data_IF_513925526143
#
_entry.id   IF_513925526143
#
_cell.length_a   1.000
_cell.length_b   1.000
_cell.length_c   1.000
_cell.angle_alpha   90.00
_cell.angle_beta   90.00
_cell.angle_gamma   90.00
#
_symmetry.space_group_name_H-M   'P 1'
#
loop_
_entity.id
_entity.type
_entity.pdbx_description
1 polymer ?
#
# COMPACT_ATOMS: atom_id res chain seq x y z
N UNK A 1 3.94 2.73 -24.48
CA UNK A 1 3.19 1.67 -23.30
C UNK A 1 2.55 2.23 -22.77
N UNK A 2 0.89 1.55 -22.81
CA UNK A 2 0.17 2.87 -22.12
C UNK A 2 0.24 2.98 -20.03
N UNK A 3 0.98 1.64 -19.58
CA UNK A 3 1.08 1.18 -18.40
C UNK A 3 1.91 1.95 -17.58
N UNK A 4 2.93 3.66 -18.53
CA UNK A 4 3.56 4.03 -17.65
C UNK A 4 2.84 5.39 -17.17
N UNK A 5 1.09 5.23 -17.87
CA UNK A 5 0.36 6.54 -17.33
C UNK A 5 0.91 8.05 -18.39
N UNK A 6 0.07 8.79 -17.69
CA UNK A 6 0.66 10.23 -17.96
C UNK A 6 0.80 11.34 -16.86
N UNK A 7 1.34 12.12 -16.27
CA UNK A 7 2.26 12.91 -15.28
C UNK A 7 0.87 13.81 -15.17
N UNK A 8 0.75 14.97 -14.11
CA UNK A 8 -0.20 16.01 -14.46
C UNK A 8 0.29 16.69 -15.70
N UNK A 9 -0.99 17.16 -15.87
CA UNK A 9 -0.38 18.28 -17.21
C UNK A 9 -1.41 19.71 -17.13
N UNK A 10 -1.73 20.85 -17.52
CA UNK A 10 -2.59 21.87 -17.64
C UNK A 10 -3.01 22.03 -15.93
N UNK A 11 -4.50 22.15 -15.57
CA UNK A 11 -4.85 22.74 -14.80
C UNK A 11 -4.67 21.30 -13.54
N UNK A 12 -4.52 20.52 -14.09
CA UNK A 12 -3.79 19.31 -12.55
C UNK A 12 -2.71 19.43 -12.41
N UNK A 13 -1.15 20.07 -13.74
CA UNK A 13 -0.30 20.36 -12.99
C UNK A 13 -0.21 21.65 -12.07
N UNK A 14 -1.27 22.30 -12.71
CA UNK A 14 -1.29 23.95 -11.50
C UNK A 14 -1.98 24.04 -9.81
N UNK A 15 -2.58 22.31 -9.80
CA UNK A 15 -2.86 22.00 -8.33
C UNK A 15 -1.86 21.72 -7.64
N UNK A 16 -0.77 20.68 -8.78
CA UNK A 16 0.40 19.98 -8.11
C UNK A 16 1.13 21.12 -7.83
N UNK A 17 1.58 22.00 -8.51
CA UNK A 17 2.51 23.00 -8.38
C UNK A 17 2.28 23.91 -7.14
N UNK A 18 1.05 24.35 -6.75
CA UNK A 18 0.31 25.20 -5.70
C UNK A 18 0.79 24.31 -4.33
N UNK A 19 0.84 22.82 -4.62
CA UNK A 19 1.17 22.28 -3.19
C UNK A 19 2.33 22.64 -2.31
N UNK A 20 2.22 23.35 -0.86
CA UNK A 20 3.95 23.42 -0.44
C UNK A 20 4.82 22.36 -0.20
N UNK A 21 4.01 21.03 -0.97
CA UNK A 21 5.35 19.82 -0.86
C UNK A 21 5.99 19.51 -2.28
N UNK A 22 5.67 20.48 -3.21
CA UNK A 22 5.89 20.91 -4.44
C UNK A 22 7.11 21.63 -4.52
N UNK A 23 8.08 21.35 -5.22
CA UNK A 23 9.10 22.43 -5.16
C UNK A 23 10.33 21.93 -6.64
N UNK A 24 10.80 22.82 -7.24
CA UNK A 24 12.08 22.60 -7.73
C UNK A 24 11.90 21.47 -9.08
N UNK A 25 10.29 21.35 -9.23
CA UNK A 25 9.98 20.92 -10.48
C UNK A 25 9.50 19.17 -9.92
N UNK A 26 9.21 19.23 -8.44
CA UNK A 26 9.23 17.21 -8.08
C UNK A 26 8.32 17.35 -6.42
N UNK A 27 7.56 16.76 -5.85
CA UNK A 27 7.46 16.30 -4.48
C UNK A 27 9.06 16.17 -3.94
N UNK A 28 8.76 16.46 -2.46
CA UNK A 28 9.78 16.40 -1.44
C UNK A 28 8.74 15.73 -0.49
N UNK A 29 10.15 14.92 -0.20
CA UNK A 29 9.73 14.20 1.93
C UNK A 29 9.49 15.42 2.67
N UNK A 30 9.63 15.28 3.54
CA UNK A 30 9.46 16.04 5.28
C UNK A 30 10.66 15.99 5.63
N UNK A 31 11.09 15.02 5.10
CA UNK A 31 12.44 14.57 6.06
C UNK A 31 13.68 14.38 5.17
N UNK A 32 15.33 14.62 5.05
CA UNK A 32 16.27 13.58 3.91
C UNK A 32 15.68 12.42 3.72
N UNK A 33 15.75 12.10 2.24
CA UNK A 33 15.25 10.82 2.11
C UNK A 33 16.19 10.57 0.95
N UNK A 34 17.58 10.53 0.83
CA UNK A 34 18.40 9.84 -0.05
C UNK A 34 17.78 8.35 -0.12
N UNK A 35 17.94 8.26 -2.13
CA UNK A 35 17.16 7.80 -2.49
C UNK A 35 17.97 6.14 -2.92
N UNK A 36 19.05 6.67 -2.72
CA UNK A 36 19.96 5.27 -2.39
C UNK A 36 21.01 5.54 -1.41
N UNK A 37 21.03 4.56 -0.63
CA UNK A 37 22.09 4.81 1.05
C UNK A 37 23.30 3.98 0.98
N UNK A 38 23.52 2.97 -0.02
CA UNK A 38 24.43 2.23 -0.25
C UNK A 38 25.69 2.62 -0.09
N UNK A 39 27.25 2.13 0.40
CA UNK A 39 28.31 2.84 0.01
C UNK A 39 28.71 2.39 -1.12
N UNK A 40 28.47 1.76 -1.67
CA UNK A 40 28.89 0.78 -3.51
C UNK A 40 28.70 1.94 -4.48
N UNK A 41 29.21 1.95 -5.20
CA UNK A 41 28.94 2.70 -6.94
C UNK A 41 27.73 2.06 -7.42
N UNK A 42 26.88 3.24 -7.66
CA UNK A 42 25.88 3.18 -8.04
C UNK A 42 25.71 1.71 -9.43
N UNK A 43 26.57 1.52 -10.23
CA UNK A 43 26.47 0.63 -11.46
C UNK A 43 27.03 -0.99 -10.58
N UNK A 44 27.84 -0.96 -9.74
CA UNK A 44 28.16 -2.02 -8.68
C UNK A 44 26.64 -2.89 -8.36
N UNK A 45 26.12 -1.72 -7.30
CA UNK A 45 24.63 -1.70 -6.84
C UNK A 45 23.68 -2.08 -7.65
N UNK A 46 23.64 -1.55 -9.41
CA UNK A 46 22.96 -2.27 -10.38
C UNK A 46 23.48 -3.30 -10.74
N UNK A 47 24.62 -3.83 -10.57
CA UNK A 47 25.27 -4.89 -11.68
C UNK A 47 24.93 -6.35 -10.41
N UNK A 48 25.00 -5.66 -9.04
CA UNK A 48 24.70 -6.88 -8.07
C UNK A 48 23.22 -7.33 -7.82
N UNK A 49 22.19 -6.63 -8.24
CA UNK A 49 21.07 -6.16 -7.92
C UNK A 49 20.58 -7.32 -9.20
N UNK A 50 20.87 -6.95 -9.96
CA UNK A 50 20.80 -7.57 -11.38
C UNK A 50 21.63 -9.13 -11.45
N UNK A 51 22.40 -9.58 -10.66
CA UNK A 51 22.95 -11.03 -10.70
C UNK A 51 23.22 -11.62 -10.02
N UNK A 52 23.02 -11.12 -8.51
CA UNK A 52 23.15 -11.86 -7.27
C UNK A 52 21.90 -12.41 -7.15
N UNK A 53 22.01 -13.61 -7.60
CA UNK A 53 20.32 -14.71 -6.97
C UNK A 53 20.54 -14.46 -5.61
N UNK A 54 19.29 -14.13 -4.81
CA UNK A 54 19.05 -14.03 -3.12
C UNK A 54 18.29 -15.48 -3.30
N UNK A 55 18.80 -16.18 -2.59
CA UNK A 55 18.69 -17.98 -2.01
C UNK A 55 17.21 -17.40 -1.64
N UNK A 56 16.33 -18.03 -2.14
CA UNK A 56 14.63 -18.22 -1.17
C UNK A 56 13.83 -17.09 -1.10
N UNK A 57 14.53 -16.10 -2.22
CA UNK A 57 13.47 -14.85 -2.62
C UNK A 57 12.39 -15.04 -3.18
N UNK A 58 11.66 -16.44 -3.60
CA UNK A 58 10.14 -16.75 -3.88
C UNK A 58 10.29 -17.97 -2.85
N UNK A 59 8.89 -18.47 -2.14
CA UNK A 59 8.83 -19.81 -1.86
C UNK A 59 9.02 -20.79 -2.61
N UNK A 60 8.98 -21.77 -2.15
CA UNK A 60 9.49 -23.15 -3.37
C UNK A 60 7.50 -23.85 -3.57
N UNK A 61 6.65 -23.91 -2.88
CA UNK A 61 5.17 -23.97 -3.16
C UNK A 61 4.37 -22.71 -3.01
N UNK A 62 3.26 -22.73 -3.55
CA UNK A 62 2.09 -21.68 -3.78
C UNK A 62 2.19 -21.21 -1.80
N UNK A 63 1.80 -20.00 -1.59
CA UNK A 63 1.66 -19.79 -0.56
C UNK A 63 0.20 -19.81 -0.24
N UNK A 64 -0.21 -20.19 1.47
CA UNK A 64 -1.42 -20.58 1.80
C UNK A 64 -2.14 -19.63 2.05
N UNK A 65 -3.24 -20.11 0.90
CA UNK A 65 -4.91 -19.19 0.81
C UNK A 65 -5.97 -19.74 1.39
N UNK A 66 -6.87 -18.61 1.58
CA UNK A 66 -8.45 -18.53 1.66
C UNK A 66 -9.17 -18.56 0.54
N UNK A 67 -9.85 -19.07 -0.17
CA UNK A 67 -11.00 -18.54 -1.32
C UNK A 67 -11.72 -17.96 -0.93
N UNK A 68 -11.23 -16.69 -0.26
CA UNK A 68 -13.00 -15.71 0.05
C UNK A 68 -13.52 -15.00 -1.07
N UNK A 69 -15.39 -15.36 -1.42
CA UNK A 69 -15.68 -14.86 -2.31
C UNK A 69 -15.67 -13.33 -1.34
N UNK A 70 -15.33 -12.69 -1.65
CA UNK A 70 -15.74 -10.83 -1.54
C UNK A 70 -17.12 -10.29 -1.79
N UNK A 71 -17.57 -11.23 -2.90
CA UNK A 71 -18.98 -10.63 -2.90
C UNK A 71 -20.01 -10.95 -1.89
N UNK A 72 -19.49 -12.23 -1.32
CA UNK A 72 -20.96 -12.95 -0.68
C UNK A 72 -20.36 -11.93 1.13
N UNK A 73 -19.18 -11.19 1.06
CA UNK A 73 -18.95 -10.80 2.62
C UNK A 73 -20.19 -9.63 2.67
N UNK A 74 -20.77 -9.42 3.98
CA UNK A 74 -21.77 -8.64 4.31
C UNK A 74 -21.08 -7.19 5.11
N UNK A 75 -21.85 -6.00 4.34
CA UNK A 75 -20.91 -4.81 4.37
C UNK A 75 -21.37 -4.32 5.76
N UNK A 76 -22.31 -4.86 6.18
CA UNK A 76 -22.63 -4.27 8.12
C UNK A 76 -21.62 -4.54 8.88
N UNK A 77 -20.69 -5.75 8.08
CA UNK A 77 -19.49 -6.52 8.88
C UNK A 77 -18.16 -5.60 8.65
N UNK A 78 -17.81 -4.69 9.26
CA UNK A 78 -16.10 -4.50 9.02
C UNK A 78 -15.31 -5.51 9.14
N UNK A 79 -14.90 -5.48 7.67
CA UNK A 79 -13.92 -6.56 7.70
C UNK A 79 -12.93 -6.24 6.69
N UNK A 80 -11.51 -6.90 6.77
CA UNK A 80 -10.18 -6.76 6.04
C UNK A 80 -9.58 -8.53 5.55
N UNK A 81 -9.52 -7.90 4.18
CA UNK A 81 -9.06 -9.29 3.40
C UNK A 81 -7.80 -8.51 2.75
N UNK A 82 -6.63 -9.71 2.99
CA UNK A 82 -5.33 -9.32 2.60
C UNK A 82 -5.71 -9.87 1.00
N UNK A 83 -5.31 -9.46 -0.12
CA UNK A 83 -4.94 -10.02 -1.55
C UNK A 83 -3.36 -10.46 -1.83
N UNK A 84 -2.91 -10.39 -1.44
CA UNK A 84 -0.89 -10.24 -1.84
C UNK A 84 -0.89 -8.92 -1.90
N UNK A 85 0.86 -8.52 -1.38
CA UNK A 85 1.10 -7.71 -1.72
C UNK A 85 0.79 -6.24 -0.71
N UNK A 86 0.89 -5.42 -1.27
CA UNK A 86 0.12 -4.25 -0.83
C UNK A 86 -1.59 -4.14 -1.21
N UNK A 87 -2.26 -5.03 -2.20
CA UNK A 87 -3.56 -4.55 -2.65
C UNK A 87 -4.54 -5.41 -1.21
N UNK A 88 -5.31 -5.05 -0.58
CA UNK A 88 -6.06 -5.43 0.30
C UNK A 88 -7.44 -4.62 -0.72
N UNK A 89 -9.04 -5.75 -0.04
CA UNK A 89 -10.41 -5.77 -0.03
C UNK A 89 -10.46 -5.10 1.63
N UNK A 90 -11.34 -4.01 1.97
CA UNK A 90 -12.31 -3.56 3.40
C UNK A 90 -13.12 -3.37 2.96
N UNK A 91 -14.50 -3.76 4.04
CA UNK A 91 -15.80 -3.48 4.31
C UNK A 91 -15.03 -2.91 5.60
N UNK A 92 -15.64 -1.37 5.63
CA UNK A 92 -16.00 -0.50 6.51
C UNK A 92 -17.05 0.54 6.73
N UNK A 93 -17.27 0.70 7.58
CA UNK A 93 -18.77 1.46 7.58
C UNK A 93 -19.71 0.92 6.79
N UNK A 94 -19.95 -0.16 6.30
CA UNK A 94 -20.93 -0.32 4.87
C UNK A 94 -20.46 -0.14 3.56
N UNK A 95 -19.27 0.27 3.71
CA UNK A 95 -18.38 0.72 2.17
C UNK A 95 -17.71 0.02 2.09
N UNK A 96 -17.54 -1.19 0.70
CA UNK A 96 -16.50 -1.70 -0.10
C UNK A 96 -15.16 -0.51 -0.67
N UNK A 97 -13.94 -1.07 -0.02
CA UNK A 97 -12.88 -0.03 -0.14
C UNK A 97 -12.03 -1.02 -0.64
N UNK A 98 -11.16 -1.03 -2.22
CA UNK A 98 -10.36 -1.43 -2.39
C UNK A 98 -9.15 -0.44 -2.25
N UNK A 99 -8.26 -1.12 -2.09
CA UNK A 99 -7.07 -0.30 -1.82
C UNK A 99 -5.86 -0.71 -2.26
N UNK A 100 -4.83 -0.56 -3.63
CA UNK A 100 -3.72 -0.28 -4.24
C UNK A 100 -4.03 -1.85 -4.83
N UNK A 101 -4.81 -1.97 -5.54
CA UNK A 101 -5.07 -3.48 -6.25
C UNK A 101 -4.13 -3.64 -7.43
N UNK A 102 -3.34 -4.71 -7.36
CA UNK A 102 -2.75 -5.04 -8.17
C UNK A 102 -2.86 -6.90 -8.12
N UNK A 103 -3.66 -7.01 -9.56
CA UNK A 103 -4.42 -8.82 -9.64
C UNK A 103 -3.53 -9.28 -10.60
N UNK A 104 -2.06 -8.16 -11.54
CA UNK A 104 -1.71 -8.38 -12.66
C UNK A 104 -0.81 -9.64 -11.69
N UNK A 105 -0.11 -10.69 -13.16
CA UNK A 105 0.62 -11.82 -12.34
C UNK A 105 1.41 -10.79 -12.38
N UNK A 106 2.40 -9.47 -12.61
CA UNK A 106 3.78 -9.11 -12.58
C UNK A 106 3.29 -7.62 -12.27
N UNK A 107 4.28 -6.86 -11.86
CA UNK A 107 4.33 -5.73 -11.30
C UNK A 107 5.57 -4.60 -11.92
N UNK A 108 5.14 -4.56 -13.21
CA UNK A 108 6.36 -3.69 -13.94
C UNK A 108 5.75 -3.16 -15.37
N UNK A 109 6.65 -2.14 -16.18
CA UNK A 109 5.85 -1.71 -16.94
C UNK A 109 6.22 -3.20 -18.02
N UNK A 110 6.98 -3.95 -18.08
CA UNK A 110 6.70 -4.85 -18.85
C UNK A 110 6.50 -6.92 -18.25
N UNK A 111 5.30 -7.08 -19.19
CA UNK A 111 4.83 -8.25 -17.76
C UNK A 111 5.51 -9.56 -17.80
N UNK A 112 7.26 -9.35 -18.54
CA UNK A 112 8.24 -10.37 -17.94
C UNK A 112 9.13 -10.26 -16.84
N UNK A 113 8.90 -8.86 -16.52
CA UNK A 113 9.43 -8.36 -14.85
C UNK A 113 8.62 -8.83 -13.45
N UNK A 114 9.34 -8.60 -12.63
CA UNK A 114 8.22 -8.35 -11.05
C UNK A 114 7.03 -9.65 -11.59
N UNK A 115 7.56 -11.16 -11.66
CA UNK A 115 6.48 -12.01 -11.54
C UNK A 115 5.97 -12.16 -10.12
N UNK A 116 4.68 -12.44 -10.34
CA UNK A 116 4.17 -13.04 -8.71
C UNK A 116 5.11 -14.28 -8.32
N UNK A 117 4.57 -14.53 -7.42
CA UNK A 117 4.54 -16.22 -6.57
C UNK A 117 3.55 -17.02 -7.49
N UNK A 118 4.43 -18.10 -7.04
CA UNK A 118 3.27 -19.21 -8.35
C UNK A 118 2.05 -19.68 -7.09
N UNK A 119 0.35 -19.22 -7.69
CA UNK A 119 -0.30 -19.85 -7.18
C UNK A 119 -1.82 -19.35 -7.48
N UNK A 120 -2.68 -20.14 -7.35
CA UNK A 120 -4.12 -19.83 -8.21
C UNK A 120 -5.23 -18.53 -7.41
N UNK A 121 -5.04 -17.39 -7.68
CA UNK A 121 -5.20 -16.44 -6.86
C UNK A 121 -6.81 -16.00 -7.43
N UNK A 122 -8.09 -16.30 -6.80
CA UNK A 122 -9.08 -16.04 -7.09
C UNK A 122 -9.92 -14.41 -6.98
N UNK A 123 -9.42 -13.79 -6.91
CA UNK A 123 -9.58 -12.20 -6.90
C UNK A 123 -9.00 -11.57 -8.33
N UNK A 124 -10.12 -11.56 -9.25
CA UNK A 124 -10.11 -11.49 -10.72
C UNK A 124 -11.11 -9.68 -10.57
N UNK A 125 -10.54 -8.50 -11.87
CA UNK A 125 -11.08 -8.16 -11.89
C UNK A 125 -12.73 -8.10 -12.35
N UNK A 126 -12.70 -9.01 -12.66
CA UNK A 126 -13.91 -9.63 -13.16
C UNK A 126 -15.51 -9.84 -12.10
N UNK A 127 -14.50 -10.96 -10.87
CA UNK A 127 -15.48 -11.36 -10.06
C UNK A 127 -15.04 -10.34 -8.74
N UNK A 128 -14.81 -8.99 -8.79
CA UNK A 128 -14.87 -8.46 -7.86
C UNK A 128 -15.95 -7.50 -8.12
N UNK A 129 -16.72 -7.46 -6.52
CA UNK A 129 -18.20 -6.40 -6.31
C UNK A 129 -17.50 -5.34 -6.71
N UNK A 130 -19.11 -4.45 -6.88
CA UNK A 130 -19.02 -3.33 -6.67
C UNK A 130 -18.01 -2.40 -5.96
N UNK A 131 -17.15 -1.16 -6.22
CA UNK A 131 -16.10 -0.66 -5.57
C UNK A 131 -16.63 0.81 -4.76
N UNK A 132 -17.29 0.90 -3.88
CA UNK A 132 -17.64 2.43 -3.49
C UNK A 132 -16.33 3.17 -3.39
N UNK A 133 -15.39 2.53 -3.01
CA UNK A 133 -14.18 3.42 -2.77
C UNK A 133 -12.86 2.79 -3.32
N UNK A 134 -12.11 3.76 -4.46
CA UNK A 134 -10.92 2.83 -4.62
C UNK A 134 -9.67 4.19 -3.57
N UNK A 135 -9.03 3.29 -2.97
CA UNK A 135 -7.63 4.03 -2.61
C UNK A 135 -6.43 3.68 -3.47
N UNK A 136 -5.45 4.40 -4.08
CA UNK A 136 -4.55 4.56 -4.19
C UNK A 136 -3.18 5.44 -3.84
N UNK A 137 -2.24 4.53 -2.97
CA UNK A 137 -1.19 5.51 -1.93
C UNK A 137 -0.23 6.06 -2.99
N UNK A 138 0.03 5.53 -4.29
CA UNK A 138 1.57 6.11 -5.25
C UNK A 138 0.99 5.32 -6.31
N UNK A 139 2.10 6.20 -7.22
CA UNK A 139 2.39 5.54 -8.90
C UNK A 139 2.84 4.56 -9.34
N UNK A 140 3.38 3.36 -8.54
CA UNK A 140 4.64 2.61 -8.34
C UNK A 140 3.50 1.57 -9.06
N UNK A 141 4.32 0.74 -9.98
CA UNK A 141 3.75 -0.23 -10.16
C UNK A 141 3.04 -1.14 -9.53
N UNK A 142 3.34 -1.61 -8.65
CA UNK A 142 3.15 -2.39 -7.47
C UNK A 142 1.92 -2.32 -6.77
N UNK A 143 1.44 -0.74 -6.92
CA UNK A 143 0.34 -0.49 -6.13
C UNK A 143 -0.85 0.42 -6.60
N UNK A 144 -0.30 0.85 -8.15
CA UNK A 144 -1.11 1.02 -9.52
C UNK A 144 -0.93 0.17 -10.69
N UNK A 145 -1.49 -0.84 -10.93
CA UNK A 145 -1.38 -1.44 -12.10
C UNK A 145 -2.87 -1.38 -13.12
N UNK A 146 -2.01 -0.89 -13.88
CA UNK A 146 -3.05 -0.16 -15.42
C UNK A 146 -3.93 -1.28 -15.96
N UNK A 147 -3.38 -3.22 -15.81
CA UNK A 147 -4.36 -3.72 -16.30
C UNK A 147 -5.15 -4.47 -15.40
N UNK A 148 -5.30 -4.01 -14.10
CA UNK A 148 -5.88 -3.99 -13.17
C UNK A 148 -7.27 -2.55 -13.02
N UNK A 149 -6.44 -1.91 -13.21
CA UNK A 149 -7.31 -0.43 -13.27
C UNK A 149 -8.29 -0.34 -14.01
N UNK A 150 -7.76 -0.56 -15.39
CA UNK A 150 -8.74 -0.63 -16.59
C UNK A 150 -10.05 -1.78 -16.66
N UNK A 151 -9.87 -2.65 -16.40
CA UNK A 151 -11.02 -3.81 -15.65
C UNK A 151 -11.34 -3.27 -14.99
N UNK A 152 -11.02 -2.55 -13.75
CA UNK A 152 -11.84 -2.25 -12.53
C UNK A 152 -12.89 -0.67 -12.75
N UNK A 153 -12.91 -0.20 -13.95
CA UNK A 153 -13.41 1.42 -14.37
C UNK A 153 -15.23 1.49 -14.32
N UNK A 154 -15.71 0.08 -14.75
CA UNK A 154 -17.38 0.05 -14.93
C UNK A 154 -17.50 -0.06 -12.97
N UNK A 155 -16.45 -0.44 -12.05
CA UNK A 155 -16.99 -0.75 -11.13
C UNK A 155 -16.91 0.06 -9.95
N UNK A 156 -16.19 0.88 -9.93
CA UNK A 156 -15.24 2.00 -9.16
C UNK A 156 -16.06 3.34 -9.12
N UNK A 157 -16.53 3.74 -7.45
CA UNK A 157 -18.38 4.67 -8.00
C UNK A 157 -17.20 5.96 -7.26
N UNK A 158 -16.14 5.83 -7.07
CA UNK A 158 -15.06 7.14 -6.07
C UNK A 158 -13.69 6.38 -6.24
N UNK A 159 -12.86 7.90 -6.46
CA UNK A 159 -11.16 7.08 -6.09
C UNK A 159 -10.51 8.45 -4.86
N UNK A 160 -9.75 7.87 -3.95
CA UNK A 160 -9.04 8.59 -3.20
C UNK A 160 -7.31 8.79 -3.40
N UNK A 161 -6.71 9.78 -3.60
CA UNK A 161 -5.37 9.07 -4.25
C UNK A 161 -4.80 10.98 -3.92
N UNK A 162 -3.49 10.43 -3.59
CA UNK A 162 -2.34 11.71 -3.72
C UNK A 162 -2.96 12.73 -5.00
N UNK A 163 -2.18 13.94 -4.79
CA UNK A 163 -2.16 14.85 -5.40
C UNK A 163 -1.23 14.12 -6.72
N UNK A 164 -1.54 14.35 -8.05
CA UNK A 164 -0.79 14.09 -9.69
C UNK A 164 -1.22 12.70 -9.95
N UNK A 165 -1.88 11.74 -8.67
CA UNK A 165 -1.53 10.10 -9.39
C UNK A 165 -3.17 9.87 -10.20
N UNK A 166 -4.20 11.15 -10.09
CA UNK A 166 -5.45 10.97 -11.01
C UNK A 166 -5.01 11.54 -12.19
N UNK A 167 -3.89 11.70 -12.61
CA UNK A 167 -3.32 12.19 -14.03
C UNK A 167 -3.25 10.54 -14.50
N UNK A 168 -2.73 9.52 -13.96
CA UNK A 168 -2.89 8.51 -14.57
C UNK A 168 -4.43 7.53 -14.58
N UNK A 169 -4.95 7.81 -14.11
CA UNK A 169 -6.37 7.37 -13.89
C UNK A 169 -7.29 8.03 -15.01
N UNK A 170 -6.97 9.23 -14.95
CA UNK A 170 -8.21 9.89 -16.24
C UNK A 170 -7.02 9.85 -17.66
N UNK A 171 -6.17 9.49 -17.56
CA UNK A 171 -5.49 9.12 -18.95
C UNK A 171 -5.88 7.62 -18.96
N UNK A 172 -5.88 6.70 -18.20
CA UNK A 172 -6.54 5.60 -18.47
C UNK A 172 -8.16 5.43 -18.86
N UNK A 173 -8.68 6.51 -18.74
CA UNK A 173 -10.33 6.52 -19.33
C UNK A 173 -11.34 6.56 -18.24
N UNK A 174 -10.47 6.66 -16.74
CA UNK A 174 -11.66 7.17 -15.41
C UNK A 174 -12.29 8.41 -15.63
N UNK A 175 -13.26 7.96 -14.81
CA UNK A 175 -14.25 9.61 -15.17
C UNK A 175 -13.89 10.97 -13.67
N UNK A 176 -12.93 11.82 -14.75
CA UNK A 176 -12.55 12.55 -13.28
C UNK A 176 -13.44 13.23 -12.25
N UNK A 177 -14.82 12.99 -12.68
CA UNK A 177 -16.12 13.74 -11.45
C UNK A 177 -15.90 12.80 -9.99
N UNK A 178 -15.01 11.51 -10.22
CA UNK A 178 -15.06 11.09 -9.19
C UNK A 178 -14.16 10.41 -8.44
N UNK A 179 -12.85 11.19 -8.63
CA UNK A 179 -11.30 10.88 -8.76
C UNK A 179 -11.42 12.43 -7.22
N UNK A 180 -11.10 12.22 -6.03
CA UNK A 180 -10.66 13.21 -5.21
C UNK A 180 -9.41 12.96 -5.27
N UNK A 181 -8.35 13.47 -5.43
CA UNK A 181 -6.96 14.44 -4.79
C UNK A 181 -6.76 15.09 -4.04
N UNK A 182 -6.33 14.92 -2.84
CA UNK A 182 -5.62 15.45 -1.83
C UNK A 182 -4.18 15.71 -1.68
N UNK A 183 -3.89 16.82 -0.90
CA UNK A 183 -2.40 17.05 -0.43
C UNK A 183 -2.35 16.11 0.74
N UNK A 184 -1.17 15.99 1.49
CA UNK A 184 -1.07 15.31 3.08
C UNK A 184 -1.51 16.58 4.25
N UNK A 185 -2.29 15.66 5.11
CA UNK A 185 -3.23 16.45 5.74
C UNK A 185 -4.43 17.28 5.71
N UNK A 186 -4.75 16.66 4.32
CA UNK A 186 -6.33 16.87 3.75
C UNK A 186 -6.72 15.28 3.51
N UNK A 187 -8.57 15.79 3.53
CA UNK A 187 -9.40 14.63 3.87
C UNK A 187 -10.45 14.65 2.76
N UNK A 188 -11.42 13.91 2.66
CA UNK A 188 -12.19 13.75 2.07
C UNK A 188 -13.57 13.29 2.76
N UNK A 189 -14.63 13.58 2.34
CA UNK A 189 -15.90 13.15 3.19
C UNK A 189 -16.62 11.97 2.56
N UNK A 190 -16.71 10.53 3.05
CA UNK A 190 -17.15 9.77 1.68
C UNK A 190 -18.60 9.71 1.97
N UNK A 191 -19.04 9.32 3.25
CA UNK A 191 -20.27 9.26 3.67
C UNK A 191 -20.68 9.77 5.17
N UNK A 192 -21.95 10.24 5.86
CA UNK A 192 -22.02 10.70 7.13
C UNK A 192 -21.02 9.91 8.47
N UNK A 193 -21.09 8.95 7.81
CA UNK A 193 -20.12 7.70 8.86
C UNK A 193 -18.52 7.44 8.28
N UNK A 194 -17.93 8.21 7.16
CA UNK A 194 -16.69 7.80 6.29
C UNK A 194 -15.95 8.91 6.32
N UNK A 195 -14.92 9.26 6.87
CA UNK A 195 -14.31 10.17 6.39
C UNK A 195 -13.00 9.35 5.80
N UNK A 196 -11.67 10.09 5.22
CA UNK A 196 -10.81 9.39 4.65
C UNK A 196 -9.39 10.82 4.47
N UNK A 197 -8.84 10.72 5.06
CA UNK A 197 -7.44 11.33 5.37
C UNK A 197 -6.21 11.28 4.75
N UNK A 198 -5.80 11.89 3.69
CA UNK A 198 -4.45 11.66 2.95
C UNK A 198 -3.32 12.23 3.85
N UNK A 199 -2.62 11.05 4.59
CA UNK A 199 -1.37 11.58 5.87
C UNK A 199 -0.10 11.29 5.07
N UNK A 200 0.79 11.64 5.40
CA UNK A 200 2.15 11.70 4.75
C UNK A 200 2.48 10.77 5.12
N UNK A 201 3.92 10.03 4.02
CA UNK A 201 4.25 9.31 3.77
C UNK A 201 5.73 9.46 3.57
N UNK A 202 7.00 8.32 4.27
CA UNK A 202 8.13 8.49 3.48
C UNK A 202 8.51 7.66 2.34
N UNK A 203 8.52 8.15 1.00
CA UNK A 203 8.55 7.43 0.30
C UNK A 203 8.78 8.28 -1.52
N UNK A 204 8.41 7.96 -2.15
CA UNK A 204 8.50 8.49 -3.49
C UNK A 204 7.62 8.48 -4.75
N UNK A 205 7.41 8.97 -6.14
CA UNK A 205 6.83 8.31 -7.33
C UNK A 205 7.66 7.92 -8.26
N UNK A 206 7.21 7.65 -8.93
CA UNK A 206 7.81 7.40 -10.39
C UNK A 206 7.22 5.81 -11.43
N UNK A 207 6.37 6.43 -12.73
CA UNK A 207 6.41 5.09 -13.57
C UNK A 207 7.45 5.04 -14.38
N UNK A 208 8.31 6.29 -14.82
CA UNK A 208 8.82 6.63 -16.00
C UNK A 208 10.12 7.20 -15.88
N UNK A 209 11.07 7.87 -16.97
CA UNK A 209 12.41 8.36 -16.55
C UNK A 209 12.12 9.37 -15.23
N UNK A 210 11.55 10.48 -15.67
CA UNK A 210 11.28 11.66 -14.28
C UNK A 210 10.77 11.08 -13.21
N UNK A 211 10.87 10.87 -11.60
CA UNK A 211 10.40 10.78 -10.59
C UNK A 211 9.84 11.68 -9.83
N UNK A 212 9.18 11.80 -8.63
CA UNK A 212 8.49 12.68 -7.79
C UNK A 212 7.33 14.08 -8.56
N UNK A 213 6.95 13.35 -9.29
CA UNK A 213 5.38 14.07 -10.39
C UNK A 213 4.35 13.51 -10.14
N UNK A 214 4.41 12.91 -8.97
CA UNK A 214 3.15 12.61 -8.40
C UNK A 214 3.18 12.28 -6.79
N UNK A 215 2.67 12.65 -6.07
CA UNK A 215 2.85 12.63 -4.58
C UNK A 215 2.44 11.20 -3.98
N UNK A 216 2.89 10.57 -2.86
CA UNK A 216 2.64 9.37 -2.01
C UNK A 216 2.06 9.84 -0.85
N UNK A 217 1.30 8.78 -0.38
CA UNK A 217 0.41 9.21 0.95
C UNK A 217 0.17 7.55 1.61
N UNK A 218 -0.06 8.01 2.84
CA UNK A 218 -0.75 6.89 3.61
C UNK A 218 -1.96 7.62 3.75
N UNK A 219 -3.22 6.76 4.56
CA UNK A 219 -4.45 6.70 4.55
C UNK A 219 -4.88 6.56 6.30
N UNK A 220 -5.90 7.15 6.87
CA UNK A 220 -6.55 6.80 7.80
C UNK A 220 -8.08 7.29 7.53
N UNK A 221 -8.68 5.70 7.85
CA UNK A 221 -10.29 6.08 7.81
C UNK A 221 -10.80 6.16 9.02
N UNK A 222 -11.61 7.03 8.97
CA UNK A 222 -12.03 7.43 10.39
C UNK A 222 -13.70 7.16 10.48
N UNK A 223 -14.75 6.65 11.27
CA UNK A 223 -15.62 6.22 11.32
C UNK A 223 -16.06 6.44 12.67
N UNK A 224 -17.61 6.53 13.53
CA UNK A 224 -17.91 7.02 14.56
C UNK A 224 -17.11 5.80 15.27
N UNK A 225 -16.99 4.58 15.30
CA UNK A 225 -16.72 3.53 15.85
C UNK A 225 -15.12 2.95 16.19
N UNK A 226 -14.68 3.37 15.02
CA UNK A 226 -13.57 2.85 14.33
C UNK A 226 -12.34 4.16 13.47
N UNK A 227 -11.20 3.51 13.58
CA UNK A 227 -9.91 3.87 13.05
C UNK A 227 -9.14 3.13 11.99
N UNK A 228 -9.32 3.27 11.08
CA UNK A 228 -8.09 1.94 10.18
C UNK A 228 -6.95 2.61 9.59
N UNK A 229 -6.02 2.46 9.63
CA UNK A 229 -4.62 3.32 9.01
C UNK A 229 -4.08 2.43 8.15
N UNK A 230 -3.75 2.74 6.67
CA UNK A 230 -3.01 2.12 5.90
C UNK A 230 -1.30 2.89 5.43
N UNK A 231 -0.56 2.08 5.64
CA UNK A 231 1.06 3.06 5.42
C UNK A 231 1.27 3.47 4.02
N UNK A 232 0.54 2.70 3.28
CA UNK A 232 1.30 2.53 1.69
C UNK A 232 2.71 1.82 2.11
N UNK A 233 3.59 2.63 1.19
CA UNK A 233 4.86 2.34 1.60
C UNK A 233 5.87 2.37 2.22
N UNK A 234 5.65 3.63 3.00
CA UNK A 234 6.38 4.43 4.03
C UNK A 234 7.48 4.17 4.73
N UNK A 235 8.80 3.88 4.47
CA UNK A 235 9.87 4.39 5.14
C UNK A 235 10.00 5.06 6.92
N UNK A 236 10.30 4.74 7.52
CA UNK A 236 10.26 5.36 8.77
C UNK A 236 10.59 6.46 9.30
N UNK A 237 9.61 7.17 9.96
CA UNK A 237 9.94 8.92 10.09
C UNK A 237 8.50 9.38 11.35
N UNK A 238 9.13 10.49 11.69
CA UNK A 238 8.58 11.26 12.60
C UNK A 238 6.60 11.24 12.53
N UNK A 239 6.18 11.09 11.22
CA UNK A 239 5.13 11.28 10.67
C UNK A 239 4.25 10.32 11.86
N UNK A 240 4.71 9.06 11.92
CA UNK A 240 4.06 7.60 12.54
C UNK A 240 3.84 8.38 13.95
N UNK A 241 4.41 8.63 14.57
CA UNK A 241 4.14 9.55 15.85
C UNK A 241 3.00 10.59 15.93
N UNK A 242 2.89 11.66 15.17
CA UNK A 242 2.51 12.62 14.92
C UNK A 242 0.97 12.34 14.36
N UNK A 243 0.78 11.54 13.70
CA UNK A 243 -0.39 10.72 13.02
C UNK A 243 -0.86 10.18 14.42
N UNK A 244 -0.37 9.02 15.37
CA UNK A 244 -0.55 8.49 16.48
C UNK A 244 -1.27 9.49 17.25
N UNK A 245 -0.65 10.95 17.80
CA UNK A 245 -1.20 11.71 18.52
C UNK A 245 -1.98 12.66 17.89
N UNK A 246 -2.40 12.88 16.72
CA UNK A 246 -3.30 13.83 15.52
C UNK A 246 -4.60 12.94 16.10
N UNK A 247 -4.40 11.81 15.90
CA UNK A 247 -5.81 10.71 16.02
C UNK A 247 -6.43 10.05 17.54
N UNK A 248 -5.31 10.00 18.55
CA UNK A 248 -5.55 9.71 19.69
C UNK A 248 -5.38 8.07 19.76
N UNK A 249 -4.72 7.37 18.64
CA UNK A 249 -4.54 6.34 18.42
C UNK A 249 -5.50 5.81 17.32
N UNK A 250 -5.34 4.01 16.79
CA UNK A 250 -5.62 3.51 15.93
C UNK A 250 -6.00 2.05 15.91
N UNK A 251 -7.25 2.01 15.58
CA UNK A 251 -7.50 0.57 15.87
C UNK A 251 -6.89 -0.97 15.43
N UNK A 252 -7.11 -0.77 13.53
CA UNK A 252 -6.30 -1.35 13.24
C UNK A 252 -5.37 -0.73 11.99
N UNK A 253 -4.11 -1.23 12.16
CA UNK A 253 -3.17 -0.77 10.90
C UNK A 253 -2.62 -1.58 10.25
N UNK A 254 -2.44 -1.14 8.86
CA UNK A 254 -2.29 -1.97 7.55
C UNK A 254 -0.59 -1.48 7.54
N UNK A 255 0.06 -2.20 7.60
CA UNK A 255 1.43 -1.57 7.81
C UNK A 255 2.47 -2.41 6.86
N UNK A 256 3.59 -1.68 6.42
CA UNK A 256 4.48 -1.98 5.58
C UNK A 256 5.12 -3.24 6.20
N UNK A 257 5.53 -4.06 5.75
CA UNK A 257 6.63 -5.22 6.15
C UNK A 257 6.65 -5.73 5.06
N UNK A 258 7.63 -5.61 4.16
CA UNK A 258 8.27 -6.15 2.86
C UNK A 258 9.07 -5.20 2.23
N UNK A 259 10.17 -5.68 0.99
CA UNK A 259 10.88 -5.16 0.03
C UNK A 259 11.78 -4.01 0.83
N UNK A 260 12.56 -4.71 2.14
CA UNK A 260 13.40 -3.92 2.73
C UNK A 260 14.34 -4.27 2.26
N UNK A 261 15.74 -3.51 2.55
CA UNK A 261 16.97 -3.56 2.37
C UNK A 261 18.04 -1.98 3.01
N UNK A 262 19.20 -2.28 3.56
CA UNK A 262 20.06 -1.32 3.64
C UNK A 262 20.26 -0.35 2.98
N UNK A 263 20.25 -0.25 1.62
CA UNK A 263 20.64 0.30 0.23
C UNK A 263 19.68 1.45 -0.04
N UNK A 264 17.98 1.09 0.83
CA UNK A 264 17.02 2.50 0.46
C UNK A 264 16.23 2.17 1.72
N UNK A 265 17.27 1.98 3.17
CA UNK A 265 16.50 1.65 4.45
C UNK A 265 15.49 3.05 5.02
N UNK A 266 15.30 4.31 4.29
CA UNK A 266 14.77 5.54 4.29
C UNK A 266 13.43 5.47 4.05
N UNK A 267 13.32 4.50 2.52
CA UNK A 267 11.50 4.38 1.97
C UNK A 267 10.80 3.29 2.23
N UNK A 268 11.66 2.09 2.51
CA UNK A 268 10.54 0.78 3.03
C UNK A 268 11.55 0.74 4.57
N UNK A 269 10.60 0.29 5.47
CA UNK A 269 10.82 -0.15 6.91
C UNK A 269 11.83 -1.04 7.10
N UNK A 270 12.58 -1.73 7.93
CA UNK A 270 13.00 -3.00 8.45
C UNK A 270 11.50 -3.52 9.54
N UNK A 271 11.35 -4.53 9.43
CA UNK A 271 10.57 -5.04 10.57
C UNK A 271 10.55 -4.24 11.82
N UNK A 272 11.61 -4.30 12.18
CA UNK A 272 11.91 -3.49 13.68
C UNK A 272 11.19 -2.01 13.97
N UNK A 273 11.39 -1.51 12.48
CA UNK A 273 11.11 0.16 12.39
C UNK A 273 9.40 0.20 12.21
N UNK A 274 8.86 -1.07 11.43
CA UNK A 274 7.61 -1.57 11.11
C UNK A 274 6.70 -1.71 12.75
N UNK A 275 7.39 -2.09 13.39
CA UNK A 275 7.14 -2.61 14.68
C UNK A 275 6.84 -1.14 15.86
N UNK A 276 8.37 -0.18 15.47
CA UNK A 276 7.77 0.86 16.20
C UNK A 276 7.26 1.97 15.92
N UNK A 277 7.04 2.10 14.52
CA UNK A 277 5.76 2.62 13.67
C UNK A 277 4.59 2.15 14.25
N UNK A 278 4.10 0.82 14.46
CA UNK A 278 2.82 0.59 14.82
C UNK A 278 2.73 1.39 16.70
N UNK A 279 3.86 1.15 17.32
CA UNK A 279 3.52 1.75 18.34
C UNK A 279 3.57 3.37 18.52
N UNK A 280 4.20 3.68 17.90
CA UNK A 280 4.06 5.51 17.57
C UNK A 280 2.85 6.13 17.05
N UNK A 281 1.88 4.73 15.78
CA UNK A 281 0.75 5.12 15.99
C UNK A 281 -0.47 5.03 17.11
N UNK A 282 0.11 4.24 18.17
CA UNK A 282 -0.71 3.64 19.11
C UNK A 282 -1.80 2.85 18.53
N UNK A 283 -1.82 1.98 17.60
CA UNK A 283 -2.11 1.07 16.98
C UNK A 283 -2.58 -0.40 18.28
N UNK A 284 -3.74 -0.30 18.34
CA UNK A 284 -4.55 -1.74 18.86
C UNK A 284 -4.01 -3.27 18.49
N UNK A 285 -4.32 -2.91 17.04
CA UNK A 285 -3.69 -4.26 16.13
C UNK A 285 -3.21 -3.91 14.86
N UNK A 286 -2.09 -4.74 14.49
CA UNK A 286 -1.47 -4.22 13.09
C UNK A 286 -1.61 -5.39 12.14
N UNK A 287 -1.44 -5.94 11.13
CA UNK A 287 -1.67 -6.29 9.92
C UNK A 287 -0.54 -6.24 9.07
N UNK A 288 0.42 -6.76 8.76
CA UNK A 288 1.68 -6.40 7.88
C UNK A 288 1.34 -7.02 6.48
N UNK A 289 1.90 -5.70 5.62
CA UNK A 289 1.11 -5.56 4.21
C UNK A 289 3.08 -6.08 3.12
N UNK A 290 2.83 -5.60 2.04
CA UNK A 290 3.48 -5.09 1.12
C UNK A 290 4.82 -6.80 1.12
N UNK A 291 4.27 -7.77 1.19
CA UNK A 291 4.94 -9.17 1.36
C UNK A 291 4.42 -10.08 0.66
N UNK A 292 4.64 -11.58 0.64
CA UNK A 292 3.80 -12.51 -0.07
C UNK A 292 3.89 -12.35 -1.53
N UNK A 293 3.99 -11.38 -1.91
CA UNK A 293 3.73 -12.16 -3.94
C UNK A 293 4.73 -11.61 -5.16
N UNK A 294 5.58 -10.69 -4.61
CA UNK A 294 6.86 -10.21 -5.56
C UNK A 294 8.02 -9.96 -4.90
N UNK A 295 9.05 -10.67 -5.88
CA UNK A 295 10.16 -10.19 -5.07
C UNK A 295 10.81 -8.56 -5.48
N UNK A 296 11.17 -7.76 -4.94
CA UNK A 296 11.80 -6.40 -4.81
C UNK A 296 12.82 -6.39 -4.23
N UNK A 297 13.32 -6.95 -3.53
CA UNK A 297 14.52 -6.79 -2.23
C UNK A 297 15.15 -8.18 -2.60
N UNK A 298 16.18 -7.84 -1.41
CA UNK A 298 17.00 -8.82 -1.45
C UNK A 298 17.13 -9.98 0.24
N UNK A 299 16.08 -9.87 0.58
CA UNK A 299 15.41 -10.61 1.39
C UNK A 299 15.11 -12.32 1.50
N UNK A 300 14.70 -12.90 2.44
CA UNK A 300 13.95 -14.53 1.73
C UNK A 300 12.59 -13.92 1.79
N UNK A 301 11.61 -14.65 1.09
CA UNK A 301 10.27 -14.49 0.96
C UNK A 301 9.48 -13.76 2.52
N UNK A 302 9.66 -14.70 3.22
CA UNK A 302 9.11 -15.18 4.53
C UNK A 302 9.92 -14.43 5.96
N UNK A 303 11.25 -13.67 5.68
CA UNK A 303 11.90 -13.19 6.66
C UNK A 303 10.79 -11.62 7.19
N UNK A 304 10.20 -10.83 6.42
CA UNK A 304 9.30 -10.14 6.86
C UNK A 304 8.56 -10.15 8.03
N UNK A 305 7.75 -11.52 7.88
CA UNK A 305 7.00 -12.04 8.61
C UNK A 305 8.02 -13.00 10.04
N UNK A 306 8.89 -13.30 9.86
CA UNK A 306 9.47 -14.10 10.83
C UNK A 306 10.06 -13.24 11.82
N UNK A 307 10.81 -11.62 11.12
CA UNK A 307 11.32 -10.38 12.24
C UNK A 307 10.68 -9.55 12.87
N UNK A 308 8.84 -9.24 11.91
CA UNK A 308 8.34 -8.59 12.40
C UNK A 308 7.68 -9.26 13.55
N UNK A 309 7.12 -11.07 13.41
CA UNK A 309 6.79 -11.55 15.02
C UNK A 309 7.74 -11.60 16.05
N UNK A 310 8.85 -11.30 15.70
CA UNK A 310 9.95 -11.21 16.69
C UNK A 310 9.65 -9.47 17.29
N UNK A 311 10.17 -8.83 16.55
CA UNK A 311 9.65 -7.57 17.14
C UNK A 311 8.87 -6.60 17.35
N UNK A 312 7.22 -7.56 17.29
CA UNK A 312 6.14 -7.26 18.15
C UNK A 312 6.11 -8.37 19.67
N UNK A 313 6.78 -9.25 19.85
CA UNK A 313 6.47 -10.08 20.88
C UNK A 313 6.39 -8.82 22.00
N UNK A 314 7.27 -7.81 22.37
CA UNK A 314 6.85 -7.13 23.81
C UNK A 314 6.26 -5.66 23.02
N UNK A 315 5.82 -5.32 22.13
CA UNK A 315 4.29 -4.27 22.01
C UNK A 315 3.26 -4.43 22.31
N UNK A 316 2.19 -3.09 23.04
CA UNK A 316 1.38 -2.84 22.93
C UNK A 316 0.12 -2.88 22.04
N UNK A 317 0.39 -4.32 21.17
CA UNK A 317 -0.73 -4.03 19.62
C UNK A 317 -0.76 -5.72 20.15
N UNK A 318 -1.83 -6.23 19.07
CA UNK A 318 -1.67 -7.42 18.56
C UNK A 318 -1.36 -7.54 17.08
N UNK A 319 -0.39 -8.19 16.70
CA UNK A 319 0.39 -8.89 15.54
C UNK A 319 -0.87 -9.57 14.69
N UNK A 320 -1.67 -9.78 14.05
CA UNK A 320 -2.58 -10.13 13.21
C UNK A 320 -1.79 -10.76 11.71
N UNK A 321 -2.01 -11.73 11.71
CA UNK A 321 -1.07 -12.48 10.31
C UNK A 321 -2.10 -13.23 9.99
N UNK A 322 -3.32 -12.89 8.66
CA UNK A 322 -4.14 -13.95 7.96
C UNK A 322 -3.21 -14.33 6.72
N UNK A 323 -3.72 -15.74 6.15
CA UNK A 323 -2.93 -15.95 4.98
C UNK A 323 -3.61 -15.35 4.24
N UNK A 324 -3.18 -15.44 2.65
CA UNK A 324 -4.16 -14.97 1.93
C UNK A 324 -5.73 -14.99 1.66
N UNK A 325 -6.65 -13.80 1.57
CA UNK A 325 -8.22 -13.97 1.36
C UNK A 325 -8.43 -14.50 3.20
N UNK A 326 -7.83 -14.78 4.01
CA UNK A 326 -8.26 -14.85 5.34
C UNK A 326 -8.85 -13.56 5.86
N UNK A 327 -10.44 -13.37 6.17
CA UNK A 327 -10.84 -12.36 6.48
C UNK A 327 -10.78 -12.38 8.27
N UNK A 328 -10.41 -10.95 8.04
CA UNK A 328 -9.98 -10.24 9.25
C UNK A 328 -11.15 -9.32 9.96
N UNK A 329 -11.75 -10.04 10.88
CA UNK A 329 -12.86 -9.02 11.69
C UNK A 329 -12.62 -7.99 12.59
N UNK A 330 -12.55 -6.87 12.25
CA UNK A 330 -12.31 -5.82 12.52
C UNK A 330 -12.49 -5.40 14.17
N UNK A 331 -13.81 -5.79 13.96
CA UNK A 331 -14.37 -6.17 15.45
C UNK A 331 -13.77 -6.90 16.45
N UNK A 332 -13.18 -8.12 16.25
CA UNK A 332 -13.05 -9.95 16.97
C UNK A 332 -11.55 -8.92 17.41
N UNK A 333 -11.44 -9.01 18.84
CA UNK A 333 -10.16 -8.72 19.63
C UNK A 333 -9.91 -10.76 19.48
N UNK A 334 -10.37 -11.38 19.60
CA UNK A 334 -10.05 -13.05 19.80
C UNK A 334 -9.60 -13.29 18.83
N UNK A 335 -9.66 -13.27 17.65
CA UNK A 335 -9.65 -13.71 16.43
C UNK A 335 -8.13 -13.91 16.87
N UNK A 336 -7.58 -15.56 16.29
CA UNK A 336 -6.31 -16.14 16.60
C UNK A 336 -5.38 -16.00 14.68
N UNK A 337 -4.59 -15.77 14.49
CA UNK A 337 -3.79 -16.36 13.00
C UNK A 337 -2.75 -17.36 13.56
N UNK A 338 -2.20 -18.17 12.10
CA UNK A 338 -1.41 -18.88 12.09
C UNK A 338 -0.08 -18.30 12.10
N UNK A 339 1.45 -18.64 12.57
CA UNK A 339 2.55 -18.83 11.69
C UNK A 339 2.58 -19.39 10.30
N UNK A 340 1.70 -18.86 9.68
CA UNK A 340 1.53 -19.79 8.38
C UNK A 340 2.76 -20.03 7.41
N UNK A 341 4.04 -18.86 7.65
CA UNK A 341 5.11 -18.97 6.57
C UNK A 341 6.44 -19.84 7.68
N UNK A 342 6.01 -20.57 8.22
CA UNK A 342 6.66 -21.66 8.55
C UNK A 342 6.87 -23.08 8.32
#
# INVERSE_FOLDING_TARGET
>A
NAGFGQPPQGAQLSEVEASPHYRDGQFHNTLPTPGFTGQQNMLVAWWQFLTRKTENARPAQPLPLVKTDLASLSPEQDTLVWLGHSSWYMQLAGKRILIDPVLSSYAAPFSFLNKAFAGEYPWRAESMPEIDLLIISHDHYDHLDYATIKALLPKVKRVVTPLGVGSHLRYWGMNPEIIDERDWNQSVHISDTLTVHVLPARHFSGRGIKRNQTLWGSFMFVTPERKVYYSGDSGYGSHFKAIGEQFGGVDLAIMENGQYDQDWKYIHMHPAETAQASADLNAKAVVPGHNGRFVLAKHTWNDPLIQLAKASKDKNYRLLTPELGEPVRVSDTTQQFREWWE
#
